data_IF_288016128244
#
_entry.id   IF_288016128244
#
_cell.length_a   1.000
_cell.length_b   1.000
_cell.length_c   1.000
_cell.angle_alpha   90.00
_cell.angle_beta   90.00
_cell.angle_gamma   90.00
#
_symmetry.space_group_name_H-M   'P 1'
#
loop_
_entity.id
_entity.type
_entity.pdbx_description
1 polymer ?
#
# COMPACT_ATOMS: atom_id res chain seq x y z
N UNK A 1 4.90 -18.86 31.41
CA UNK A 1 4.73 -18.93 29.64
C UNK A 1 4.61 -16.79 29.80
N UNK A 2 5.91 -17.06 28.91
CA UNK A 2 5.89 -15.31 28.62
C UNK A 2 5.11 -14.66 27.81
N UNK A 3 4.51 -14.14 28.00
CA UNK A 3 3.25 -13.25 27.78
C UNK A 3 3.62 -12.18 26.46
N UNK A 4 3.88 -13.18 24.88
CA UNK A 4 4.88 -12.32 24.22
C UNK A 4 3.38 -11.07 23.91
N UNK A 5 4.09 -10.08 23.64
CA UNK A 5 3.78 -8.27 23.68
C UNK A 5 2.95 -8.56 22.26
N UNK A 6 1.30 -8.54 22.16
CA UNK A 6 0.77 -8.58 20.76
C UNK A 6 0.12 -9.69 19.78
N UNK A 7 0.79 -10.97 20.86
CA UNK A 7 0.31 -12.51 20.63
C UNK A 7 -0.57 -13.04 21.52
N UNK A 8 -1.98 -13.45 20.91
CA UNK A 8 -2.57 -13.72 21.78
C UNK A 8 -3.18 -15.03 20.94
N UNK A 9 -3.47 -16.75 22.07
CA UNK A 9 -4.01 -17.62 21.30
C UNK A 9 -5.35 -17.50 22.18
N UNK A 10 -6.18 -18.07 21.10
CA UNK A 10 -7.40 -18.47 22.31
C UNK A 10 -7.68 -19.84 22.14
N UNK A 11 -8.24 -20.67 22.91
CA UNK A 11 -8.56 -21.79 23.07
C UNK A 11 -10.02 -22.25 22.90
N UNK A 12 -10.14 -23.52 22.22
CA UNK A 12 -11.28 -24.19 22.08
C UNK A 12 -12.17 -24.43 23.07
N UNK A 13 -13.70 -25.02 23.17
CA UNK A 13 -14.39 -25.77 23.97
C UNK A 13 -13.38 -26.96 25.04
N UNK A 14 -12.56 -27.45 23.84
CA UNK A 14 -11.61 -28.58 24.48
C UNK A 14 -10.35 -28.20 25.01
N UNK A 15 -10.20 -27.14 25.26
CA UNK A 15 -9.21 -26.07 25.61
C UNK A 15 -7.79 -26.45 24.96
N UNK A 16 -7.94 -26.71 23.82
CA UNK A 16 -6.98 -26.61 22.71
C UNK A 16 -7.29 -25.44 21.87
N UNK A 17 -5.60 -24.69 21.45
CA UNK A 17 -5.50 -23.70 21.10
C UNK A 17 -6.21 -24.06 19.33
N UNK A 18 -7.18 -23.01 19.21
CA UNK A 18 -7.58 -23.18 17.75
C UNK A 18 -7.37 -21.85 17.08
N UNK A 19 -7.52 -20.35 17.88
CA UNK A 19 -7.14 -18.92 16.94
C UNK A 19 -5.91 -18.65 17.41
N UNK A 20 -5.31 -17.91 17.07
CA UNK A 20 -4.66 -16.78 17.25
C UNK A 20 -4.62 -15.29 16.45
N UNK A 21 -4.59 -14.42 17.61
CA UNK A 21 -4.76 -12.83 17.27
C UNK A 21 -3.53 -12.32 17.31
N UNK A 22 -2.58 -11.54 15.72
CA UNK A 22 -1.58 -11.00 16.25
C UNK A 22 -1.51 -9.73 15.90
N UNK A 23 -0.83 -8.59 16.55
CA UNK A 23 -0.81 -7.62 16.20
C UNK A 23 0.38 -7.30 14.97
N UNK A 24 -0.69 -6.83 14.09
CA UNK A 24 0.04 -6.45 12.84
C UNK A 24 0.69 -4.82 12.56
N UNK A 25 0.91 -4.41 13.42
CA UNK A 25 1.74 -3.21 13.65
C UNK A 25 2.80 -3.68 13.90
N UNK A 26 3.15 -4.51 14.80
CA UNK A 26 4.31 -5.40 15.66
C UNK A 26 5.16 -5.97 14.69
N UNK A 27 4.28 -7.04 14.40
CA UNK A 27 4.87 -8.21 13.72
C UNK A 27 4.33 -8.20 11.93
N UNK A 28 4.08 -7.10 11.33
CA UNK A 28 4.12 -6.95 9.72
C UNK A 28 4.96 -7.55 9.16
N UNK A 29 6.10 -7.38 9.36
CA UNK A 29 6.97 -8.07 8.61
C UNK A 29 7.11 -9.65 8.16
N UNK A 30 7.58 -10.35 9.65
CA UNK A 30 7.15 -11.18 9.40
C UNK A 30 6.00 -12.30 9.35
N UNK A 31 4.83 -11.80 9.26
CA UNK A 31 3.36 -12.14 8.85
C UNK A 31 3.13 -11.54 7.69
N UNK A 32 3.51 -10.99 6.81
CA UNK A 32 2.83 -10.45 5.27
C UNK A 32 3.50 -11.62 4.34
N UNK A 33 4.71 -12.21 4.51
CA UNK A 33 4.51 -13.09 3.51
C UNK A 33 3.58 -14.81 3.15
N UNK A 34 2.93 -14.92 4.87
CA UNK A 34 1.88 -15.74 4.98
C UNK A 34 0.62 -15.29 4.54
N UNK A 35 0.06 -14.01 5.03
CA UNK A 35 -1.13 -13.27 4.63
C UNK A 35 -0.87 -12.96 3.03
N UNK A 36 0.04 -12.72 2.52
CA UNK A 36 0.09 -12.82 0.97
C UNK A 36 -0.24 -14.00 0.37
N UNK A 37 0.53 -15.20 0.84
CA UNK A 37 0.20 -16.49 0.25
C UNK A 37 -1.05 -17.17 0.45
N UNK A 38 -1.96 -16.59 1.30
CA UNK A 38 -3.25 -16.94 1.51
C UNK A 38 -4.34 -15.98 0.82
N UNK A 39 -3.69 -15.20 0.05
CA UNK A 39 -4.62 -13.97 -0.41
C UNK A 39 -5.35 -13.32 0.19
N UNK A 40 -4.99 -13.18 2.02
CA UNK A 40 -5.71 -12.19 2.91
C UNK A 40 -5.12 -10.68 2.68
N UNK A 41 -3.69 -10.38 2.50
CA UNK A 41 -3.12 -9.47 1.94
C UNK A 41 -3.24 -9.51 0.38
N UNK A 42 -3.98 -8.82 -0.45
CA UNK A 42 -3.60 -8.30 -1.95
C UNK A 42 -2.64 -7.60 -2.11
N UNK A 43 -1.33 -7.62 -2.85
CA UNK A 43 -0.40 -6.63 -3.34
C UNK A 43 -1.62 -6.44 -4.43
N UNK A 44 -2.21 -5.33 -4.02
CA UNK A 44 -3.72 -4.76 -5.19
C UNK A 44 -3.06 -4.32 -6.45
N UNK A 45 -3.44 -4.71 -7.41
CA UNK A 45 -2.49 -4.89 -8.95
C UNK A 45 -2.39 -2.82 -8.78
N UNK A 46 -3.83 -2.59 -8.67
CA UNK A 46 -3.80 -1.15 -8.95
C UNK A 46 -2.74 -0.24 -7.94
N UNK A 47 -2.14 -0.74 -6.45
CA UNK A 47 -1.04 -0.34 -6.32
C UNK A 47 0.20 -0.28 -6.87
N UNK A 48 0.61 -1.88 -7.49
CA UNK A 48 1.85 -1.85 -8.34
C UNK A 48 1.46 -0.82 -9.60
N UNK A 49 0.50 -1.17 -9.92
CA UNK A 49 0.24 0.20 -11.26
C UNK A 49 0.33 1.98 -11.08
N UNK A 50 -0.30 1.65 -9.72
CA UNK A 50 -0.09 3.63 -9.13
C UNK A 50 1.13 3.92 -9.07
N UNK A 51 1.98 2.57 -8.18
CA UNK A 51 3.62 2.87 -8.12
C UNK A 51 4.52 3.09 -9.06
N UNK A 52 4.43 2.15 -10.11
CA UNK A 52 4.77 2.38 -11.84
C UNK A 52 4.70 3.81 -12.45
N UNK A 53 3.06 3.68 -12.36
CA UNK A 53 2.50 4.99 -12.79
C UNK A 53 2.96 6.60 -12.21
N UNK A 54 3.46 6.36 -10.64
CA UNK A 54 4.11 7.54 -10.41
C UNK A 54 5.98 7.33 -10.42
N UNK A 55 6.37 6.40 -10.55
CA UNK A 55 8.07 6.48 -10.91
C UNK A 55 8.14 7.22 -12.61
N UNK A 56 7.36 6.85 -13.42
CA UNK A 56 7.53 7.04 -14.45
C UNK A 56 6.72 8.05 -15.15
N UNK A 57 5.70 8.60 -13.81
CA UNK A 57 5.34 10.18 -14.17
C UNK A 57 6.30 11.61 -14.44
N UNK A 58 5.43 12.86 -14.82
CA UNK A 58 6.51 13.67 -15.27
C UNK A 58 6.42 14.45 -13.98
N UNK A 59 7.84 15.14 -14.19
CA UNK A 59 7.99 16.01 -12.63
C UNK A 59 7.13 17.53 -13.00
N UNK A 60 7.19 18.10 -12.30
CA UNK A 60 6.46 19.41 -11.74
C UNK A 60 7.00 20.09 -13.20
N UNK A 61 8.66 20.41 -13.38
CA UNK A 61 9.39 21.18 -14.17
C UNK A 61 8.60 20.65 -15.58
N UNK A 62 8.60 19.50 -16.19
CA UNK A 62 8.01 19.01 -17.18
C UNK A 62 7.23 19.56 -17.92
N UNK A 63 5.88 19.57 -16.54
CA UNK A 63 4.08 19.61 -17.11
C UNK A 63 4.55 21.44 -17.19
N UNK A 64 5.08 21.94 -16.46
CA UNK A 64 4.93 23.54 -16.89
C UNK A 64 5.71 23.94 -18.13
N UNK A 65 6.73 23.04 -18.25
CA UNK A 65 7.60 23.48 -19.98
C UNK A 65 6.40 22.96 -20.72
N UNK A 66 5.40 21.63 -20.84
CA UNK A 66 4.24 21.75 -21.57
C UNK A 66 3.58 22.66 -21.53
N UNK A 67 3.05 23.12 -20.48
CA UNK A 67 1.49 23.65 -20.32
C UNK A 67 1.52 24.95 -20.25
N UNK A 68 2.99 25.70 -19.65
CA UNK A 68 2.97 27.51 -20.44
C UNK A 68 2.93 27.63 -21.76
N UNK A 69 3.58 26.83 -22.98
CA UNK A 69 3.59 27.19 -24.47
C UNK A 69 1.83 27.09 -24.56
N UNK A 70 1.34 25.90 -24.14
CA UNK A 70 -0.13 26.60 -24.77
C UNK A 70 -1.03 27.25 -24.01
N UNK A 71 -0.71 27.70 -22.59
CA UNK A 71 -1.38 28.90 -22.24
C UNK A 71 -0.85 30.34 -22.87
N UNK A 72 -0.09 30.37 -23.14
CA UNK A 72 0.95 31.41 -23.90
C UNK A 72 0.33 31.72 -24.95
N UNK A 73 -0.16 30.74 -26.11
CA UNK A 73 -0.81 30.56 -27.47
C UNK A 73 -2.22 30.75 -26.97
N UNK A 74 -3.21 30.64 -26.20
CA UNK A 74 -4.42 30.50 -26.04
C UNK A 74 -4.41 32.18 -24.94
N UNK A 75 -3.55 32.87 -24.67
CA UNK A 75 -3.57 34.48 -24.61
C UNK A 75 -3.03 35.45 -25.58
N UNK A 76 -1.84 34.73 -26.57
CA UNK A 76 -1.85 35.59 -27.80
C UNK A 76 -2.38 35.57 -28.96
N UNK A 77 -3.50 34.93 -28.92
CA UNK A 77 -4.57 34.59 -29.97
C UNK A 77 -5.72 35.30 -29.33
N UNK A 78 -6.03 36.53 -28.32
CA UNK A 78 -7.12 37.56 -27.91
C UNK A 78 -6.22 38.87 -29.06
N UNK A 79 -7.08 39.19 -29.85
CA UNK A 79 -6.51 40.98 -29.93
C UNK A 79 -7.00 41.79 -29.34
#
# INVERSE_FOLDING_TARGET
MAKVQGIQFEKDSHGHVAYVRINLKKYRKEIEPFLTSIGAIEEDEFDKEFEEGCKNGITGEQLLADVLPRIKKLFSVCP
#
